data_IF_392349925078
#
_entry.id   IF_392349925078
#
_cell.length_a   1.000
_cell.length_b   1.000
_cell.length_c   1.000
_cell.angle_alpha   90.00
_cell.angle_beta   90.00
_cell.angle_gamma   90.00
#
_symmetry.space_group_name_H-M   'P 1'
#
loop_
_entity.id
_entity.type
_entity.pdbx_description
1 polymer ?
#
# COMPACT_ATOMS: atom_id res chain seq x y z
N UNK A 1 27.23 -96.79 -36.52
CA UNK A 1 26.50 -95.66 -36.90
C UNK A 1 24.94 -95.78 -36.47
N UNK A 2 24.50 -96.56 -35.68
CA UNK A 2 23.22 -96.28 -35.33
C UNK A 2 22.44 -95.57 -34.35
N UNK A 3 23.43 -94.59 -33.30
CA UNK A 3 22.86 -93.92 -32.42
C UNK A 3 22.25 -92.15 -32.74
N UNK A 4 22.98 -91.88 -33.99
CA UNK A 4 22.94 -90.81 -34.55
C UNK A 4 21.68 -90.54 -34.96
N UNK A 5 20.78 -91.70 -36.04
CA UNK A 5 19.46 -91.59 -36.28
C UNK A 5 18.60 -91.65 -35.52
N UNK A 6 18.44 -92.19 -34.69
CA UNK A 6 17.50 -92.70 -33.76
C UNK A 6 17.08 -91.36 -33.02
N UNK A 7 18.26 -89.95 -32.52
CA UNK A 7 18.74 -88.80 -32.10
C UNK A 7 17.68 -88.05 -33.22
N UNK A 8 17.86 -88.15 -34.54
CA UNK A 8 17.18 -87.24 -35.45
C UNK A 8 15.80 -87.72 -35.36
N UNK A 9 15.22 -89.12 -35.35
CA UNK A 9 14.18 -89.17 -35.32
C UNK A 9 13.22 -89.04 -33.84
N UNK A 10 13.65 -88.77 -32.97
CA UNK A 10 13.13 -88.10 -31.95
C UNK A 10 13.02 -86.81 -31.81
N UNK A 11 14.18 -85.81 -32.89
CA UNK A 11 13.97 -84.30 -32.91
C UNK A 11 12.54 -84.23 -33.63
N UNK A 12 12.53 -84.97 -34.56
CA UNK A 12 11.47 -84.93 -36.01
C UNK A 12 10.01 -85.28 -35.01
N UNK A 13 10.07 -86.05 -34.33
CA UNK A 13 8.78 -86.40 -33.59
C UNK A 13 8.40 -85.12 -32.15
N UNK A 14 9.20 -83.97 -32.05
CA UNK A 14 9.44 -83.02 -31.01
C UNK A 14 8.67 -82.06 -31.99
N UNK A 15 9.31 -81.54 -33.41
CA UNK A 15 8.33 -80.86 -34.21
C UNK A 15 7.04 -80.58 -34.58
N UNK A 16 6.78 -81.72 -34.50
CA UNK A 16 5.22 -82.64 -34.72
C UNK A 16 4.17 -82.03 -34.08
N UNK A 17 4.44 -81.66 -32.95
CA UNK A 17 3.73 -81.71 -31.32
C UNK A 17 3.40 -80.19 -31.27
N UNK A 18 4.54 -79.39 -31.34
CA UNK A 18 3.95 -77.80 -31.73
C UNK A 18 3.08 -77.69 -32.92
N UNK A 19 2.92 -78.36 -33.66
CA UNK A 19 1.89 -77.80 -34.53
C UNK A 19 -0.18 -78.22 -34.09
N UNK A 20 0.01 -78.63 -32.85
CA UNK A 20 -1.39 -79.25 -32.47
C UNK A 20 -1.85 -77.74 -31.17
N UNK A 21 -2.51 -77.11 -32.09
CA UNK A 21 -3.55 -76.29 -31.19
C UNK A 21 -4.56 -75.30 -32.12
N UNK A 22 -4.86 -76.21 -33.22
CA UNK A 22 -5.83 -74.91 -34.03
C UNK A 22 -6.99 -76.30 -33.78
N UNK A 23 -7.70 -75.91 -32.95
CA UNK A 23 -9.31 -76.20 -33.11
C UNK A 23 -9.92 -75.43 -31.94
N UNK A 24 -10.28 -74.52 -31.97
CA UNK A 24 -11.28 -73.25 -30.53
C UNK A 24 -11.84 -71.97 -31.72
N UNK A 25 -12.57 -71.75 -32.27
CA UNK A 25 -12.78 -70.51 -33.01
C UNK A 25 -12.54 -69.12 -32.32
N UNK A 26 -13.07 -68.37 -33.62
CA UNK A 26 -13.39 -67.13 -33.58
C UNK A 26 -11.47 -66.53 -33.80
N UNK A 27 -11.41 -66.49 -35.51
CA UNK A 27 -10.99 -65.04 -36.40
C UNK A 27 -11.20 -63.64 -35.48
N UNK A 28 -10.86 -63.43 -34.35
CA UNK A 28 -11.54 -61.61 -34.70
C UNK A 28 -10.03 -61.21 -34.66
N UNK A 29 -9.74 -60.41 -35.59
CA UNK A 29 -8.44 -59.36 -36.05
C UNK A 29 -8.49 -58.57 -34.97
N UNK A 30 -6.97 -58.66 -34.56
CA UNK A 30 -6.03 -58.01 -33.97
C UNK A 30 -6.66 -55.96 -34.60
N UNK A 31 -7.50 -55.63 -33.78
CA UNK A 31 -7.67 -54.06 -33.88
C UNK A 31 -7.15 -53.89 -32.16
N UNK A 32 -6.05 -53.57 -32.36
CA UNK A 32 -5.72 -52.87 -31.27
C UNK A 32 -6.30 -52.12 -30.60
N UNK A 33 -6.47 -51.78 -29.02
CA UNK A 33 -7.17 -50.59 -28.57
C UNK A 33 -7.18 -49.15 -29.31
N UNK A 34 -8.41 -48.94 -29.83
CA UNK A 34 -7.86 -47.60 -29.94
C UNK A 34 -7.78 -46.83 -29.02
N UNK A 35 -6.36 -46.05 -28.98
CA UNK A 35 -6.00 -44.84 -28.31
C UNK A 35 -6.54 -44.15 -27.64
N UNK A 36 -8.09 -43.65 -28.32
CA UNK A 36 -8.86 -42.99 -28.12
C UNK A 36 -9.84 -43.47 -26.80
N UNK A 37 -9.94 -44.48 -27.10
CA UNK A 37 -10.76 -45.57 -25.99
C UNK A 37 -10.05 -46.08 -24.97
N UNK A 38 -8.90 -46.59 -25.19
CA UNK A 38 -7.87 -46.48 -23.99
C UNK A 38 -7.71 -44.73 -23.34
N UNK A 39 -7.70 -44.12 -23.84
CA UNK A 39 -7.70 -42.63 -22.91
C UNK A 39 -8.44 -42.57 -22.06
N UNK A 40 -9.80 -42.62 -22.68
CA UNK A 40 -11.20 -42.43 -22.08
C UNK A 40 -11.25 -43.14 -21.64
N UNK A 41 -11.13 -44.33 -21.10
CA UNK A 41 -11.12 -45.30 -19.89
C UNK A 41 -10.12 -45.27 -18.79
N UNK A 42 -8.88 -44.40 -19.31
CA UNK A 42 -7.96 -44.03 -18.22
C UNK A 42 -8.29 -42.99 -17.53
N UNK A 43 -9.02 -41.65 -18.08
CA UNK A 43 -9.83 -40.45 -17.63
C UNK A 43 -10.86 -40.78 -16.66
N UNK A 44 -11.94 -42.13 -17.01
CA UNK A 44 -12.60 -42.12 -16.63
C UNK A 44 -12.37 -42.83 -15.18
N UNK A 45 -10.98 -43.79 -15.15
CA UNK A 45 -10.65 -44.47 -13.41
C UNK A 45 -9.78 -43.10 -13.15
N UNK A 46 -9.31 -41.86 -13.17
CA UNK A 46 -8.77 -41.04 -12.87
C UNK A 46 -9.78 -40.42 -12.11
N UNK A 47 -11.39 -40.08 -12.68
CA UNK A 47 -12.29 -39.46 -12.31
C UNK A 47 -13.51 -39.77 -11.31
N UNK A 48 -13.08 -41.60 -11.46
CA UNK A 48 -13.58 -42.36 -10.38
C UNK A 48 -13.20 -41.60 -9.07
N UNK A 49 -14.53 -41.87 -8.27
CA UNK A 49 -14.57 -41.67 -6.84
C UNK A 49 -13.31 -42.27 -5.73
N UNK A 50 -12.89 -43.57 -6.31
CA UNK A 50 -12.25 -44.71 -5.59
C UNK A 50 -10.69 -44.22 -5.83
N UNK A 51 -10.63 -43.98 -7.33
CA UNK A 51 -9.08 -43.41 -7.70
C UNK A 51 -9.08 -41.45 -6.63
N UNK A 52 -9.94 -40.85 -6.66
CA UNK A 52 -10.06 -39.30 -5.50
C UNK A 52 -9.42 -39.96 -3.90
N UNK A 53 -10.49 -41.27 -3.82
CA UNK A 53 -10.13 -41.25 -2.24
C UNK A 53 -8.83 -42.26 -1.93
N UNK A 54 -8.13 -43.10 -2.96
CA UNK A 54 -7.12 -44.06 -3.18
C UNK A 54 -5.89 -43.03 -2.97
N UNK A 55 -5.92 -41.64 -3.85
CA UNK A 55 -5.13 -40.71 -4.10
C UNK A 55 -5.37 -39.52 -2.38
N UNK A 56 -6.57 -39.48 -2.19
CA UNK A 56 -6.28 -38.81 -0.57
C UNK A 56 -5.23 -39.40 0.58
N UNK A 57 -6.00 -41.06 0.11
CA UNK A 57 -5.14 -42.09 1.26
C UNK A 57 -3.89 -41.98 1.21
N UNK A 58 -3.11 -42.03 0.08
CA UNK A 58 -2.16 -41.22 -0.80
C UNK A 58 -1.38 -40.11 -0.36
N UNK A 59 -2.24 -39.29 0.06
CA UNK A 59 -1.57 -38.23 0.52
C UNK A 59 -1.77 -38.16 1.67
N UNK A 60 -2.50 -38.37 2.57
CA UNK A 60 -2.27 -38.99 3.90
C UNK A 60 -0.90 -40.23 4.57
N UNK A 61 -0.40 -40.31 3.62
CA UNK A 61 0.98 -40.99 3.80
C UNK A 61 1.99 -40.05 4.01
N UNK A 62 2.58 -40.17 5.30
CA UNK A 62 3.59 -39.58 5.74
C UNK A 62 4.81 -39.33 4.65
N UNK A 63 5.06 -40.53 4.12
CA UNK A 63 6.28 -40.62 2.88
C UNK A 63 5.96 -40.06 1.73
N UNK A 64 4.66 -40.25 1.24
CA UNK A 64 4.63 -39.57 0.62
C UNK A 64 4.27 -37.94 0.19
N UNK A 65 4.06 -37.61 1.68
CA UNK A 65 3.71 -36.07 1.80
C UNK A 65 5.39 -35.44 1.99
N UNK A 66 6.26 -36.77 2.76
CA UNK A 66 7.61 -35.95 2.91
C UNK A 66 8.51 -35.53 1.34
N UNK A 67 7.96 -36.72 0.33
CA UNK A 67 8.35 -36.54 -1.01
C UNK A 67 7.78 -35.55 -1.60
N UNK A 68 6.59 -35.00 -1.31
CA UNK A 68 5.90 -33.41 -2.30
C UNK A 68 6.19 -32.64 -1.38
N UNK A 69 5.90 -32.41 0.40
CA UNK A 69 6.76 -31.22 0.83
C UNK A 69 7.66 -30.98 -0.04
N UNK A 70 7.29 -29.36 -0.89
CA UNK A 70 8.53 -28.49 -0.94
C UNK A 70 9.29 -28.58 -0.19
N UNK A 71 10.57 -28.28 -0.39
CA UNK A 71 11.92 -28.02 0.84
C UNK A 71 11.21 -26.52 1.79
N UNK A 72 11.29 -26.50 2.81
CA UNK A 72 11.12 -25.19 3.79
C UNK A 72 11.08 -23.94 2.87
N UNK A 73 13.14 -24.09 2.65
CA UNK A 73 13.86 -22.91 1.94
C UNK A 73 13.07 -22.78 0.88
N UNK A 74 12.73 -23.75 0.40
CA UNK A 74 12.29 -22.98 -1.57
C UNK A 74 10.84 -22.62 -1.37
N UNK A 75 9.60 -23.22 -0.42
CA UNK A 75 8.70 -22.11 -0.06
C UNK A 75 8.88 -21.24 0.43
N UNK A 76 9.77 -20.81 1.26
CA UNK A 76 9.79 -19.40 2.24
C UNK A 76 10.57 -18.38 0.83
N UNK A 77 11.79 -18.74 0.18
CA UNK A 77 12.06 -17.60 -0.80
C UNK A 77 10.92 -17.57 -1.79
N UNK A 78 10.25 -18.96 -2.67
CA UNK A 78 9.33 -18.61 -3.57
C UNK A 78 8.20 -17.43 -3.00
N UNK A 79 7.88 -17.67 -1.74
CA UNK A 79 7.07 -16.41 -1.15
C UNK A 79 7.11 -15.16 -1.32
N UNK A 80 8.63 -15.27 -0.43
CA UNK A 80 9.37 -13.95 -0.22
C UNK A 80 9.60 -13.31 -1.53
N UNK A 81 9.65 -14.04 -2.77
CA UNK A 81 10.25 -13.58 -3.81
C UNK A 81 8.72 -13.19 -4.52
N UNK A 82 7.75 -13.57 -4.54
CA UNK A 82 6.47 -13.25 -4.91
C UNK A 82 5.88 -12.38 -4.52
N UNK A 83 6.55 -12.06 -2.66
CA UNK A 83 6.24 -11.09 -2.00
C UNK A 83 7.05 -9.64 -2.13
N UNK A 84 7.85 -10.15 -2.69
CA UNK A 84 8.50 -9.10 -2.98
C UNK A 84 8.88 -7.98 -4.57
N UNK A 85 8.21 -9.28 -5.21
CA UNK A 85 7.98 -8.98 -6.70
C UNK A 85 7.30 -7.24 -7.26
N UNK A 86 7.56 -6.45 -7.27
CA UNK A 86 6.72 -5.21 -7.67
C UNK A 86 5.65 -5.38 -8.78
N UNK A 87 5.71 -6.62 -9.80
CA UNK A 87 4.92 -6.68 -10.73
C UNK A 87 3.68 -7.88 -10.28
N UNK A 88 3.49 -8.40 -8.81
CA UNK A 88 2.79 -9.17 -8.43
C UNK A 88 1.46 -8.63 -8.35
N UNK A 89 0.43 -9.15 -9.27
CA UNK A 89 -1.01 -9.16 -9.15
C UNK A 89 -1.42 -9.43 -7.55
N UNK A 90 -1.20 -10.73 -7.26
CA UNK A 90 -1.80 -11.24 -6.46
C UNK A 90 -1.67 -10.73 -4.51
N UNK A 91 -0.49 -9.76 -4.51
CA UNK A 91 -0.39 -9.18 -3.70
C UNK A 91 -1.12 -7.42 -3.65
N UNK A 92 -1.18 -6.86 -4.64
CA UNK A 92 -1.59 -5.80 -4.85
C UNK A 92 -3.33 -6.01 -4.68
N UNK A 93 -3.97 -7.10 -5.27
CA UNK A 93 -5.39 -7.32 -4.31
C UNK A 93 -5.34 -8.03 -3.52
N UNK A 94 -4.29 -8.62 -2.42
CA UNK A 94 -4.38 -8.55 -1.24
C UNK A 94 -4.52 -7.94 -0.32
N UNK A 95 -3.91 -6.59 -0.49
CA UNK A 95 -3.55 -4.92 -0.13
C UNK A 95 -5.15 -4.76 -0.06
N UNK A 96 -5.89 -5.20 -1.00
CA UNK A 96 -7.22 -4.42 -1.41
C UNK A 96 -8.62 -5.53 -0.46
N UNK A 97 -7.90 -6.27 -0.03
CA UNK A 97 -8.92 -7.35 0.69
C UNK A 97 -9.12 -6.37 2.17
N UNK A 98 -10.01 -6.30 2.96
CA UNK A 98 -9.86 -5.26 4.34
C UNK A 98 -9.69 -6.69 5.51
N UNK A 99 -9.93 -7.84 4.91
CA UNK A 99 -9.24 -8.88 6.59
C UNK A 99 -7.56 -8.92 6.67
N UNK A 100 -7.02 -9.14 5.06
CA UNK A 100 -5.82 -9.30 4.62
C UNK A 100 -5.09 -7.25 5.23
N UNK A 101 -5.43 -6.47 5.01
CA UNK A 101 -5.04 -5.14 5.27
C UNK A 101 -5.44 -4.61 6.33
N UNK A 102 -6.50 -5.43 7.54
CA UNK A 102 -6.07 -5.24 8.62
C UNK A 102 -5.82 -6.22 9.78
N UNK A 103 -5.75 -6.74 9.59
CA UNK A 103 -5.01 -8.18 9.85
C UNK A 103 -3.45 -7.65 9.89
N UNK A 104 -2.54 -7.56 8.68
CA UNK A 104 -0.97 -7.02 8.66
C UNK A 104 -1.00 -5.24 9.49
N UNK A 105 -2.52 -4.39 8.83
CA UNK A 105 -1.73 -3.35 10.33
C UNK A 105 -2.03 -3.35 11.54
N UNK A 106 -2.75 -4.59 12.03
CA UNK A 106 -2.51 -4.77 13.38
C UNK A 106 -1.41 -5.17 13.67
N UNK A 107 -0.76 -6.19 12.86
CA UNK A 107 0.75 -6.74 12.83
C UNK A 107 1.60 -5.84 12.88
N UNK A 108 1.66 -4.85 12.23
CA UNK A 108 2.57 -4.01 11.97
C UNK A 108 2.07 -2.65 12.79
N UNK A 109 1.37 -3.03 13.67
CA UNK A 109 0.92 -1.17 14.38
C UNK A 109 2.31 -1.10 15.18
N UNK A 110 2.77 -1.93 16.05
CA UNK A 110 3.99 -1.94 16.81
C UNK A 110 5.21 -0.95 16.39
N UNK A 111 5.61 -1.68 15.22
CA UNK A 111 6.90 -1.48 14.04
C UNK A 111 6.34 0.13 13.83
N UNK A 112 5.18 0.29 13.39
CA UNK A 112 5.09 1.52 12.20
C UNK A 112 4.83 2.49 13.41
N UNK A 113 4.21 2.54 14.82
CA UNK A 113 4.88 3.41 16.28
C UNK A 113 5.72 3.86 16.30
N UNK A 114 6.96 2.94 16.31
CA UNK A 114 8.45 2.87 16.30
C UNK A 114 8.63 3.67 15.74
N UNK A 115 8.95 3.45 14.45
CA UNK A 115 9.32 4.19 12.68
C UNK A 115 8.59 5.39 13.05
N UNK A 116 7.20 5.85 13.35
CA UNK A 116 6.51 6.54 13.52
C UNK A 116 7.01 7.86 14.44
N UNK A 117 7.54 7.53 15.39
CA UNK A 117 8.43 7.99 16.76
C UNK A 117 9.56 8.67 15.88
N UNK A 118 10.35 7.77 15.38
CA UNK A 118 11.87 7.72 15.27
C UNK A 118 12.02 8.73 13.95
N UNK A 119 11.35 8.92 13.26
CA UNK A 119 10.96 9.82 11.72
C UNK A 119 10.61 11.66 13.01
N UNK A 120 9.50 11.32 13.53
CA UNK A 120 9.21 12.41 14.64
C UNK A 120 10.41 13.45 14.78
N UNK A 121 11.76 12.59 15.14
CA UNK A 121 13.07 13.10 15.57
C UNK A 121 13.87 13.38 14.72
N UNK A 122 13.48 12.75 13.55
CA UNK A 122 14.43 12.81 12.06
C UNK A 122 14.34 14.65 11.86
N UNK A 123 15.26 15.17 11.45
CA UNK A 123 15.10 16.71 10.87
C UNK A 123 14.56 16.83 9.36
N UNK A 124 14.58 16.12 8.71
CA UNK A 124 14.16 15.90 7.01
C UNK A 124 12.49 15.83 7.76
N UNK A 125 12.01 14.88 8.31
CA UNK A 125 10.68 14.83 8.74
C UNK A 125 9.62 15.87 9.13
N UNK A 126 10.82 16.31 10.02
CA UNK A 126 10.62 17.67 11.04
C UNK A 126 9.91 18.68 9.98
N UNK A 127 11.15 18.90 8.95
CA UNK A 127 10.97 20.00 7.78
C UNK A 127 10.12 19.82 6.74
N UNK A 128 9.54 18.76 6.84
CA UNK A 128 8.58 18.49 6.19
C UNK A 128 7.10 18.73 6.46
N UNK A 129 7.05 18.13 8.30
CA UNK A 129 6.10 18.49 8.97
C UNK A 129 5.78 19.55 9.08
N UNK A 130 6.50 20.77 9.31
CA UNK A 130 6.71 22.37 9.51
C UNK A 130 6.39 22.66 7.92
N UNK A 131 6.56 22.55 7.10
CA UNK A 131 5.91 22.72 5.79
C UNK A 131 4.57 22.23 6.03
N UNK A 132 3.91 21.54 5.93
CA UNK A 132 2.44 20.96 6.42
C UNK A 132 1.85 21.93 7.18
N UNK A 133 2.49 22.45 8.36
CA UNK A 133 2.44 22.87 9.54
C UNK A 133 1.85 24.24 9.15
N UNK A 134 2.48 24.94 7.96
CA UNK A 134 2.52 26.38 6.92
C UNK A 134 1.06 26.20 5.89
N UNK A 135 0.53 25.31 6.08
CA UNK A 135 -0.89 25.44 5.50
C UNK A 135 -1.84 26.58 5.89
N UNK A 136 -2.46 27.40 4.63
CA UNK A 136 -3.29 28.20 4.77
C UNK A 136 -4.39 28.01 6.57
N UNK A 137 -5.10 26.45 5.91
CA UNK A 137 -6.17 26.57 6.97
C UNK A 137 -5.21 26.32 8.29
N UNK A 138 -4.37 25.67 8.93
CA UNK A 138 -3.45 25.65 10.04
C UNK A 138 -3.26 27.32 10.39
N UNK A 139 -2.15 28.35 9.53
CA UNK A 139 -2.73 29.51 10.03
C UNK A 139 -3.89 30.01 10.28
N UNK A 140 -4.96 29.80 9.64
CA UNK A 140 -6.30 30.21 9.64
C UNK A 140 -6.25 29.66 11.44
N UNK A 141 -6.43 28.64 12.02
CA UNK A 141 -6.75 27.81 13.38
C UNK A 141 -5.56 28.57 14.32
N UNK A 142 -4.75 29.01 13.82
CA UNK A 142 -3.19 29.83 14.93
C UNK A 142 -4.02 31.06 15.28
N UNK A 143 -3.94 31.35 14.37
CA UNK A 143 -5.11 33.33 14.12
C UNK A 143 -6.16 33.65 14.97
N UNK A 144 -7.08 32.38 14.75
CA UNK A 144 -7.98 31.66 15.93
C UNK A 144 -7.50 32.05 17.41
N UNK A 145 -6.53 31.05 17.35
CA UNK A 145 -5.91 30.52 18.44
C UNK A 145 -5.54 31.55 19.50
N UNK A 146 -4.87 32.90 18.42
CA UNK A 146 -4.09 33.97 18.96
C UNK A 146 -5.29 34.82 19.66
N UNK A 147 -6.49 35.24 18.82
CA UNK A 147 -7.79 35.88 19.16
C UNK A 147 -8.30 35.09 20.43
N UNK A 148 -8.05 34.04 20.84
CA UNK A 148 -8.89 33.79 22.34
C UNK A 148 -8.53 34.40 22.96
N UNK A 149 -9.42 34.00 24.55
CA UNK A 149 -9.65 35.51 25.75
C UNK A 149 -8.29 34.35 26.39
N UNK A 150 -8.09 32.82 26.59
CA UNK A 150 -6.57 32.64 27.13
C UNK A 150 -5.66 33.18 26.69
N UNK A 151 -5.34 33.50 25.00
CA UNK A 151 -4.05 34.14 24.51
C UNK A 151 -3.97 35.43 25.08
N UNK A 152 -4.96 36.24 25.29
CA UNK A 152 -5.35 37.89 25.46
C UNK A 152 -4.71 37.97 26.58
N UNK A 153 -5.19 37.26 27.62
CA UNK A 153 -4.91 37.37 28.69
C UNK A 153 -3.29 37.27 29.06
N UNK A 154 -2.63 36.02 28.42
CA UNK A 154 -1.18 36.26 28.62
C UNK A 154 -0.77 37.41 27.83
N UNK A 155 -1.13 37.69 26.75
CA UNK A 155 -0.66 38.91 25.62
C UNK A 155 -0.90 40.42 26.71
N UNK A 156 -1.66 40.26 27.26
CA UNK A 156 -2.08 41.54 28.30
C UNK A 156 -1.16 41.63 29.51
N UNK A 157 -0.53 40.48 30.22
CA UNK A 157 0.08 40.38 31.66
C UNK A 157 1.36 40.62 30.48
N UNK A 158 1.86 40.46 29.90
CA UNK A 158 3.66 40.44 28.85
C UNK A 158 3.01 42.00 28.22
N UNK A 159 2.13 42.56 28.17
CA UNK A 159 2.28 44.03 28.08
C UNK A 159 1.98 44.99 28.90
N UNK A 160 1.59 44.27 29.94
CA UNK A 160 1.82 45.26 31.53
C UNK A 160 3.17 45.08 31.70
N UNK A 161 3.96 44.13 31.44
CA UNK A 161 5.24 43.60 31.98
C UNK A 161 6.10 44.52 31.06
N UNK A 162 5.82 44.36 30.27
CA UNK A 162 6.94 45.50 29.23
C UNK A 162 6.75 46.76 29.25
N UNK A 163 5.51 47.83 29.51
CA UNK A 163 5.49 48.79 30.14
C UNK A 163 6.02 48.90 31.25
N UNK A 164 6.00 48.43 32.11
CA UNK A 164 6.62 48.49 33.68
C UNK A 164 8.58 48.23 33.04
N UNK A 165 8.67 47.67 31.69
CA UNK A 165 10.62 47.70 31.31
C UNK A 165 10.49 49.21 31.81
N UNK A 166 12.01 49.42 32.25
CA UNK A 166 12.58 51.12 32.30
C UNK A 166 12.94 50.84 31.39
N UNK A 167 13.06 50.23 30.37
CA UNK A 167 13.52 50.98 28.69
C UNK A 167 12.30 51.24 28.13
N UNK A 168 11.06 50.73 27.99
CA UNK A 168 9.86 51.00 27.53
C UNK A 168 9.24 52.15 28.30
N UNK A 169 9.62 52.66 29.61
CA UNK A 169 9.44 53.80 30.29
C UNK A 169 10.21 54.88 29.75
N UNK A 170 11.07 54.82 29.74
CA UNK A 170 12.45 55.98 29.29
C UNK A 170 11.75 56.35 27.70
N UNK A 171 11.50 55.37 27.18
CA UNK A 171 11.33 55.56 25.13
C UNK A 171 9.83 56.06 25.62
N UNK A 172 8.80 55.67 26.70
CA UNK A 172 7.60 56.59 26.99
C UNK A 172 7.35 58.09 26.98
N UNK A 173 8.71 58.05 27.95
CA UNK A 173 8.72 59.65 28.67
C UNK A 173 9.37 60.53 27.54
N UNK A 174 10.07 59.96 26.75
CA UNK A 174 10.97 60.76 25.74
C UNK A 174 9.80 60.99 24.63
N UNK A 175 9.29 60.21 24.38
CA UNK A 175 7.75 60.58 23.20
C UNK A 175 6.96 61.50 23.67
N UNK A 176 6.31 60.86 25.35
CA UNK A 176 5.88 62.31 25.61
C UNK A 176 6.14 64.03 26.13
N UNK A 177 7.70 63.60 26.31
CA UNK A 177 8.67 65.02 26.10
C UNK A 177 8.18 65.63 24.68
N UNK A 178 8.55 64.62 23.51
CA UNK A 178 8.50 65.05 22.18
C UNK A 178 7.27 65.84 21.62
N UNK A 179 6.04 65.17 22.10
CA UNK A 179 4.93 65.32 22.07
C UNK A 179 4.64 66.78 22.57
N UNK A 180 5.03 66.84 23.31
CA UNK A 180 4.92 68.08 24.37
C UNK A 180 5.27 69.12 23.56
N UNK A 181 7.12 69.07 23.44
CA UNK A 181 7.66 69.97 22.03
C UNK A 181 6.57 70.48 21.12
N UNK A 182 6.04 69.33 20.41
CA UNK A 182 5.35 69.34 18.95
C UNK A 182 4.07 70.54 19.58
N UNK A 183 3.81 70.19 20.53
CA UNK A 183 2.36 70.81 20.99
C UNK A 183 2.95 72.43 21.26
N UNK A 184 4.27 72.38 22.05
CA UNK A 184 4.64 73.76 22.61
C UNK A 184 5.50 74.50 21.26
N UNK A 185 5.87 73.99 20.45
CA UNK A 185 5.86 74.69 19.43
C UNK A 185 4.89 75.29 18.34
N UNK A 186 5.00 76.77 18.43
CA UNK A 186 4.14 77.35 17.62
C UNK A 186 3.76 76.42 16.85
N UNK A 187 2.19 76.28 16.14
CA UNK A 187 1.42 75.83 15.19
C UNK A 187 2.08 77.10 13.91
N UNK A 188 2.86 77.33 13.06
CA UNK A 188 3.13 78.40 12.58
C UNK A 188 1.93 78.03 11.32
N UNK A 189 0.73 79.08 11.86
CA UNK A 189 -0.48 79.08 10.92
C UNK A 189 -0.04 79.53 9.63
N UNK A 190 0.59 78.85 8.68
CA UNK A 190 0.89 78.55 7.09
C UNK A 190 -0.71 79.73 6.84
N UNK A 191 -0.31 81.05 6.78
CA UNK A 191 -1.50 82.20 5.93
C UNK A 191 -2.21 81.78 5.17
N UNK A 192 -3.04 81.36 5.44
CA UNK A 192 -4.51 81.67 4.34
C UNK A 192 -4.32 83.22 3.32
N UNK A 193 -3.62 82.84 2.23
CA UNK A 193 -3.57 83.92 1.15
C UNK A 193 -4.29 83.23 -0.07
N UNK A 194 -5.18 83.66 -0.47
CA UNK A 194 -6.42 83.37 -1.28
C UNK A 194 -5.15 83.30 -2.89
N UNK A 195 -6.25 82.70 -3.56
CA UNK A 195 -5.90 82.96 -5.24
C UNK A 195 -5.86 81.82 -6.25
N UNK A 196 -7.90 81.70 -6.49
CA UNK A 196 -8.52 82.02 -7.55
C UNK A 196 -8.29 80.47 -9.05
N UNK A 197 -9.46 80.55 -9.25
CA UNK A 197 -9.95 79.71 -10.34
C UNK A 197 -9.25 78.91 -11.00
N UNK A 198 -10.34 77.78 -11.36
CA UNK A 198 -10.82 77.18 -12.51
C UNK A 198 -11.29 76.09 -12.28
N UNK A 199 -12.83 75.74 -12.31
CA UNK A 199 -13.84 75.25 -13.67
C UNK A 199 -13.71 74.01 -13.87
N UNK A 200 -15.07 73.89 -13.99
CA UNK A 200 -15.66 72.30 -14.34
C UNK A 200 -16.16 71.52 -13.09
N UNK A 201 -17.15 71.03 -12.88
CA UNK A 201 -18.63 71.05 -13.93
C UNK A 201 -19.03 69.60 -14.10
N UNK A 202 -20.43 68.93 -13.24
CA UNK A 202 -20.97 68.52 -13.78
C UNK A 202 -20.68 66.85 -13.34
N UNK A 203 -21.35 66.22 -12.83
CA UNK A 203 -22.87 66.04 -12.72
C UNK A 203 -23.17 64.43 -12.17
N UNK A 204 -24.46 64.47 -11.27
CA UNK A 204 -25.34 63.48 -10.38
C UNK A 204 -25.14 62.15 -11.24
N UNK A 205 -25.18 61.11 -10.76
CA UNK A 205 -26.15 59.64 -10.32
C UNK A 205 -25.62 58.96 -9.49
N UNK A 206 -26.26 58.81 -7.89
CA UNK A 206 -27.63 58.01 -7.78
C UNK A 206 -27.73 56.73 -8.02
N UNK A 207 -28.36 55.20 -7.17
CA UNK A 207 -28.27 54.44 -6.85
C UNK A 207 -26.78 53.43 -6.09
N UNK A 208 -26.72 52.86 -5.19
CA UNK A 208 -28.09 52.35 -4.49
C UNK A 208 -27.84 51.38 -3.65
N UNK A 209 -28.52 51.07 -2.42
CA UNK A 209 -28.44 50.47 -1.44
C UNK A 209 -29.62 49.35 -1.84
N UNK A 210 -28.94 48.06 -1.22
CA UNK A 210 -29.93 47.20 -0.58
C UNK A 210 -30.05 46.33 -1.90
N UNK A 211 -28.87 45.09 -1.33
CA UNK A 211 -29.52 43.43 -0.81
C UNK A 211 -28.71 42.88 -0.19
#
# INVERSE_FOLDING_TARGET
MRKKSMTFWLLALVCLVMTGCSSGGQAQGSSQPDYKSVKDMVLDILQTDEAKKSMEKMMKDDKFKQNIMLDESTVRTTLIQSMTNPNSTHIKEAFKDPQFASTLAKSMKTEQKNLMKDLMKDPEYQKELITVMKDPEFEKNLMDLMKSSAYRQQTMQIMKESLQSPLFQAEMLKLMTKAQEDLTKPKELKPKKGGKKDSGGGESSDEGKSS
#
